data_IF_405720951424
#
_entry.id   IF_405720951424
#
_cell.length_a   1.000
_cell.length_b   1.000
_cell.length_c   1.000
_cell.angle_alpha   90.00
_cell.angle_beta   90.00
_cell.angle_gamma   90.00
#
_symmetry.space_group_name_H-M   'P 1'
#
loop_
_entity.id
_entity.type
_entity.pdbx_description
1 polymer ?
#
# COMPACT_ATOMS: atom_id res chain seq x y z
N UNK A 1 10.90 14.04 5.92
CA UNK A 1 9.75 14.23 5.49
C UNK A 1 9.47 13.68 4.13
N UNK A 2 9.18 12.40 4.43
CA UNK A 2 8.68 11.59 3.09
C UNK A 2 7.54 12.49 2.60
N UNK A 3 7.36 12.94 1.17
CA UNK A 3 6.42 14.04 0.37
C UNK A 3 5.51 12.82 -0.03
N UNK A 4 4.09 12.91 -0.10
CA UNK A 4 2.79 12.20 -0.25
C UNK A 4 2.98 12.00 -1.79
N UNK A 5 4.06 12.22 -2.71
CA UNK A 5 4.31 11.94 -4.05
C UNK A 5 4.75 10.50 -4.27
N UNK A 6 5.06 9.76 -3.13
CA UNK A 6 5.90 8.65 -3.35
C UNK A 6 4.89 7.18 -3.39
N UNK A 7 3.95 7.54 -2.61
CA UNK A 7 2.88 6.27 -2.85
C UNK A 7 2.62 6.11 -4.30
N UNK A 8 2.16 6.98 -5.27
CA UNK A 8 1.83 6.24 -6.74
C UNK A 8 0.73 6.68 -6.68
N UNK A 9 0.20 8.03 -7.58
CA UNK A 9 -1.09 8.77 -7.83
C UNK A 9 -1.46 9.34 -7.00
N UNK A 10 -2.15 10.53 -6.52
CA UNK A 10 -2.25 11.54 -5.63
C UNK A 10 -3.24 10.87 -4.38
N UNK A 11 -4.15 9.94 -4.92
CA UNK A 11 -4.89 9.13 -4.63
C UNK A 11 -4.99 7.44 -4.01
N UNK A 12 -4.83 7.09 -2.75
CA UNK A 12 -5.01 5.80 -2.16
C UNK A 12 -6.61 5.66 -2.65
N UNK A 13 -7.00 4.51 -3.40
CA UNK A 13 -7.99 3.81 -3.89
C UNK A 13 -8.24 2.42 -4.12
N UNK A 14 -9.75 2.03 -4.77
CA UNK A 14 -9.59 0.41 -5.33
C UNK A 14 -8.53 0.04 -6.34
N UNK A 15 -7.89 1.00 -6.57
CA UNK A 15 -6.80 0.36 -7.70
C UNK A 15 -5.57 0.08 -7.27
N UNK A 16 -4.88 0.38 -5.86
CA UNK A 16 -4.35 0.06 -4.79
C UNK A 16 -4.17 -0.87 -4.54
N UNK A 17 -5.53 -1.15 -3.71
CA UNK A 17 -6.22 -2.43 -3.31
C UNK A 17 -6.52 -4.05 -4.57
N UNK A 18 -6.78 -3.65 -5.68
CA UNK A 18 -6.34 -4.46 -6.98
C UNK A 18 -4.85 -4.55 -7.15
N UNK A 19 -4.14 -3.64 -7.34
CA UNK A 19 -2.75 -4.21 -7.23
C UNK A 19 -1.99 -4.76 -6.15
N UNK A 20 -2.51 -4.74 -5.12
CA UNK A 20 -1.47 -5.37 -4.35
C UNK A 20 -2.17 -6.70 -3.97
N UNK A 21 -3.39 -6.77 -4.41
CA UNK A 21 -3.88 -8.32 -4.19
C UNK A 21 -3.39 -9.21 -5.09
N UNK A 22 -3.43 -8.64 -6.46
CA UNK A 22 -2.65 -9.16 -7.62
C UNK A 22 -1.22 -9.68 -7.19
N UNK A 23 0.02 -8.89 -6.41
CA UNK A 23 1.04 -8.65 -6.27
C UNK A 23 1.03 -9.90 -5.16
N UNK A 24 0.37 -10.22 -4.01
CA UNK A 24 0.03 -10.83 -3.15
C UNK A 24 0.38 -12.44 -3.43
N UNK A 25 -1.18 -12.45 -4.96
CA UNK A 25 -1.53 -13.61 -5.83
C UNK A 25 -0.43 -14.07 -6.27
N UNK A 26 1.06 -13.34 -6.47
CA UNK A 26 1.64 -13.37 -7.46
C UNK A 26 1.48 -13.00 -9.13
N UNK A 27 0.38 -12.79 -9.27
CA UNK A 27 -0.41 -12.55 -10.64
C UNK A 27 0.47 -11.22 -11.47
N UNK A 28 1.33 -10.60 -10.34
CA UNK A 28 2.35 -9.22 -11.03
C UNK A 28 3.70 -9.79 -10.27
N UNK A 29 4.74 -9.13 -10.33
CA UNK A 29 6.04 -9.74 -9.35
C UNK A 29 6.44 -8.07 -9.15
N UNK A 30 5.53 -6.81 -9.42
CA UNK A 30 6.47 -5.82 -9.10
C UNK A 30 4.77 -4.84 -9.49
N UNK A 31 4.59 -3.74 -8.82
CA UNK A 31 4.03 -2.58 -8.77
C UNK A 31 4.62 -1.66 -10.33
N UNK A 32 5.52 -1.89 -10.52
CA UNK A 32 5.76 -1.31 -11.73
C UNK A 32 6.40 0.34 -11.22
N UNK A 33 6.36 0.68 -10.13
CA UNK A 33 7.01 1.99 -9.54
C UNK A 33 8.26 1.99 -9.56
N UNK A 34 8.53 3.31 -9.26
CA UNK A 34 10.18 3.93 -8.74
C UNK A 34 10.20 3.28 -7.51
N UNK A 35 9.80 3.52 -6.25
CA UNK A 35 10.12 3.16 -4.94
C UNK A 35 8.76 1.73 -4.26
N UNK A 36 8.60 1.21 -4.78
CA UNK A 36 7.66 -0.47 -4.42
C UNK A 36 7.47 -0.55 -3.00
N UNK A 37 8.26 -0.39 -2.15
CA UNK A 37 8.57 -0.48 -0.70
C UNK A 37 7.83 0.86 -0.31
N UNK A 38 7.86 1.82 -0.85
CA UNK A 38 7.48 3.48 -0.55
C UNK A 38 5.79 3.12 -0.87
N UNK A 39 5.18 2.54 -1.61
CA UNK A 39 4.02 2.62 -1.85
C UNK A 39 3.36 1.19 -1.62
N UNK A 40 3.82 -0.31 -1.64
CA UNK A 40 3.31 -1.25 -0.94
C UNK A 40 3.20 -1.38 0.29
N UNK A 41 4.50 -1.05 0.66
CA UNK A 41 4.62 -0.74 2.51
C UNK A 41 3.78 0.04 3.73
N UNK A 42 2.71 -0.75 4.20
CA UNK A 42 1.99 0.19 5.06
C UNK A 42 1.87 0.25 6.49
N UNK A 43 2.84 -0.80 6.94
CA UNK A 43 2.71 -1.09 8.60
C UNK A 43 4.21 -0.80 8.69
N UNK A 44 5.19 -0.55 8.13
CA UNK A 44 6.95 -0.59 8.12
C UNK A 44 7.32 -1.63 9.07
N UNK A 45 7.07 -2.77 8.46
CA UNK A 45 7.61 -4.02 9.10
C UNK A 45 8.53 -4.35 8.03
N UNK A 46 8.62 -3.61 7.27
CA UNK A 46 9.87 -3.95 6.11
C UNK A 46 9.52 -5.39 4.77
N UNK A 47 8.49 -5.61 4.97
CA UNK A 47 7.67 -6.51 3.92
C UNK A 47 6.75 -5.97 3.80
N UNK A 48 6.47 -6.24 1.78
CA UNK A 48 5.10 -5.86 1.72
C UNK A 48 4.54 -7.43 1.61
N UNK A 49 3.03 -7.45 2.72
CA UNK A 49 2.69 -8.62 2.31
C UNK A 49 0.77 -8.74 2.87
N UNK A 50 0.26 -9.43 3.40
CA UNK A 50 -0.78 -9.59 3.77
C UNK A 50 -1.38 -8.70 5.20
N UNK A 51 -0.39 -8.18 5.54
CA UNK A 51 -0.32 -7.05 7.06
C UNK A 51 -0.92 -5.45 6.24
N UNK A 52 0.11 -5.51 5.23
CA UNK A 52 -0.44 -4.23 4.62
C UNK A 52 -1.59 -3.83 3.26
N UNK A 53 -1.89 -4.89 3.13
CA UNK A 53 -3.44 -5.16 2.56
C UNK A 53 -4.70 -5.18 3.67
N UNK A 54 -4.24 -5.48 4.64
CA UNK A 54 -5.25 -5.72 5.97
C UNK A 54 -5.34 -3.84 6.50
N UNK A 55 -4.24 -3.24 6.08
CA UNK A 55 -3.75 -1.62 6.48
C UNK A 55 -4.81 -0.44 5.36
N UNK A 56 -4.23 -1.13 4.43
CA UNK A 56 -4.97 -0.93 2.88
C UNK A 56 -7.06 -0.60 3.27
N UNK A 57 -6.79 -1.81 3.68
CA UNK A 57 -8.21 -1.97 3.68
C UNK A 57 -9.50 -1.04 4.88
N UNK A 58 -8.21 -1.14 5.84
CA UNK A 58 -8.99 -0.37 7.25
C UNK A 58 -9.20 0.81 6.58
N UNK A 59 -7.84 1.59 5.59
CA UNK A 59 -7.94 2.87 5.37
C UNK A 59 -9.14 3.32 4.21
N UNK A 60 -9.47 2.21 3.53
CA UNK A 60 -10.32 2.38 2.42
C UNK A 60 -11.66 2.43 2.75
N UNK A 61 -11.73 1.54 4.13
CA UNK A 61 -13.14 1.31 4.81
C UNK A 61 -13.49 3.20 5.88
N UNK A 62 -12.49 3.82 5.86
CA UNK A 62 -12.83 4.90 6.74
C UNK A 62 -12.27 4.43 8.84
N UNK A 63 -11.82 3.37 8.72
CA UNK A 63 -11.56 2.66 10.14
C UNK A 63 -9.90 3.46 10.77
N UNK A 64 -9.34 3.99 9.45
CA UNK A 64 -8.07 4.48 10.35
C UNK A 64 -8.34 6.09 9.11
N UNK A 65 -7.30 6.71 8.86
CA UNK A 65 -7.55 8.32 8.30
C UNK A 65 -6.39 8.46 7.26
N UNK A 66 -4.83 7.59 8.21
CA UNK A 66 -3.49 8.00 7.69
C UNK A 66 -2.72 6.63 7.31
N UNK A 67 -2.11 6.85 6.42
CA UNK A 67 -0.65 6.02 6.24
C UNK A 67 0.47 6.35 6.20
N UNK A 68 1.47 5.64 6.12
CA UNK A 68 1.48 4.26 6.77
C UNK A 68 0.91 4.10 8.35
N UNK A 69 0.53 3.22 8.74
CA UNK A 69 -0.43 3.22 9.96
C UNK A 69 0.51 2.15 11.13
N UNK A 70 1.13 2.46 11.97
CA UNK A 70 1.44 2.25 13.00
C UNK A 70 0.70 2.41 14.19
N UNK A 71 0.48 1.19 15.13
CA UNK A 71 -0.57 1.07 16.18
C UNK A 71 0.13 1.84 17.51
#
# INVERSE_FOLDING_TARGET
>A
MLSETEYGNASVDTTDYTLMKMYLLESIKDFSVHNELAAGELNLNGDIDALDFAVLKKYLLGVISKLPYFP
#
